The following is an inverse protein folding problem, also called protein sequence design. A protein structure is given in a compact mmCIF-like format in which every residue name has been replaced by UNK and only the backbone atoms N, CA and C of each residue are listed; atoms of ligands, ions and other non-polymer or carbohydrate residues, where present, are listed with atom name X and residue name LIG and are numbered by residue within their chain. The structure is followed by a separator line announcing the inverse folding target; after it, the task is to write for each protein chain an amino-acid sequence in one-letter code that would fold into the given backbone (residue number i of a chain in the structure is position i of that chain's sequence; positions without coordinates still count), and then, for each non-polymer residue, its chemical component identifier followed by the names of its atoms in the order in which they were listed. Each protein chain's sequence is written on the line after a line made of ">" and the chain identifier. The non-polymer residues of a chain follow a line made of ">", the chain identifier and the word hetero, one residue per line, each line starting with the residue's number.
data_IF_537852336501
#
_entry.id   IF_537852336501
#
_cell.length_a   1.000
_cell.length_b   1.000
_cell.length_c   1.000
_cell.angle_alpha   90.00
_cell.angle_beta   90.00
_cell.angle_gamma   90.00
#
_symmetry.space_group_name_H-M   'P 1'
#
loop_
_entity.id
_entity.type
_entity.pdbx_description
1 polymer ?
#
# COMPACT_ATOMS: atom_id res chain seq x y z
N UNK A 1 34.87 1.07 -4.27
CA UNK A 1 33.07 0.69 -5.20
C UNK A 1 33.50 0.43 -6.85
N UNK A 2 34.52 0.47 -6.92
CA UNK A 2 34.25 0.15 -8.74
C UNK A 2 34.34 -1.68 -8.85
N UNK A 3 34.96 -2.40 -7.83
CA UNK A 3 34.34 -4.00 -8.13
C UNK A 3 33.61 -4.98 -8.31
N UNK A 4 32.63 -4.22 -7.47
CA UNK A 4 31.24 -4.73 -7.39
C UNK A 4 30.45 -4.41 -8.55
N UNK A 5 30.39 -3.43 -8.81
CA UNK A 5 29.25 -2.92 -10.52
C UNK A 5 30.13 -3.77 -11.35
N UNK A 6 31.42 -3.78 -11.34
CA UNK A 6 31.96 -5.38 -12.44
C UNK A 6 31.38 -6.76 -12.72
N UNK A 7 31.39 -6.84 -11.47
CA UNK A 7 31.09 -8.33 -10.63
C UNK A 7 29.43 -8.63 -11.22
N UNK A 8 28.63 -7.57 -11.04
CA UNK A 8 27.16 -7.52 -11.22
C UNK A 8 27.04 -7.81 -12.78
N UNK A 9 27.75 -6.40 -13.55
CA UNK A 9 27.52 -6.74 -15.14
C UNK A 9 27.52 -8.24 -15.39
N UNK A 10 28.75 -8.73 -15.05
CA UNK A 10 29.39 -10.02 -15.60
C UNK A 10 28.18 -11.30 -15.42
N UNK A 11 27.76 -10.79 -14.01
CA UNK A 11 26.70 -12.40 -14.21
C UNK A 11 25.00 -11.95 -15.07
N UNK A 12 24.53 -10.96 -15.14
CA UNK A 12 24.01 -10.25 -15.70
C UNK A 12 24.02 -10.53 -17.19
N UNK A 13 25.55 -10.48 -17.76
CA UNK A 13 25.21 -10.59 -19.20
C UNK A 13 25.36 -12.27 -19.26
N UNK A 14 25.79 -13.23 -18.39
CA UNK A 14 25.29 -14.51 -18.22
C UNK A 14 23.61 -14.99 -18.30
N UNK A 15 23.67 -14.28 -17.55
CA UNK A 15 21.81 -14.38 -17.54
C UNK A 15 21.02 -13.99 -18.88
N UNK A 16 21.62 -13.28 -19.51
CA UNK A 16 20.86 -12.31 -20.83
C UNK A 16 21.76 -13.16 -22.02
N UNK A 17 22.51 -14.04 -21.98
CA UNK A 17 23.18 -14.38 -22.77
C UNK A 17 24.07 -13.40 -23.99
N UNK A 18 24.38 -11.98 -23.31
CA UNK A 18 25.17 -11.76 -23.86
C UNK A 18 26.40 -11.43 -24.27
N UNK A 19 26.50 -11.75 -25.29
CA UNK A 19 28.42 -12.14 -25.62
C UNK A 19 28.98 -10.60 -25.78
N UNK A 20 28.45 -10.19 -26.37
CA UNK A 20 29.82 -8.98 -26.55
C UNK A 20 28.80 -7.49 -25.85
N UNK A 21 29.65 -6.56 -25.47
CA UNK A 21 29.02 -4.94 -25.10
C UNK A 21 30.01 -4.30 -25.16
N UNK A 22 29.39 -2.84 -25.71
CA UNK A 22 30.45 -1.88 -25.77
C UNK A 22 30.51 -1.10 -24.50
N UNK A 23 30.99 -0.89 -23.49
CA UNK A 23 31.04 0.83 -22.47
C UNK A 23 31.06 1.77 -23.31
N UNK A 24 29.64 2.26 -23.28
CA UNK A 24 29.87 3.92 -23.97
C UNK A 24 29.80 5.11 -23.00
N UNK A 25 29.53 4.98 -21.75
CA UNK A 25 29.86 5.58 -20.79
C UNK A 25 29.41 5.52 -19.28
N UNK A 26 30.11 6.15 -18.43
CA UNK A 26 30.02 5.88 -16.60
C UNK A 26 29.10 7.53 -16.31
N UNK A 27 28.03 7.15 -15.36
CA UNK A 27 27.66 8.40 -15.15
C UNK A 27 27.45 7.59 -13.36
N UNK A 28 26.62 8.32 -12.39
CA UNK A 28 26.38 8.52 -11.27
C UNK A 28 24.98 8.10 -11.64
N UNK A 29 24.08 8.01 -10.30
CA UNK A 29 22.56 7.69 -10.43
C UNK A 29 21.86 9.02 -10.15
N UNK A 30 22.43 10.36 -10.04
CA UNK A 30 22.18 11.65 -9.67
C UNK A 30 22.26 12.30 -11.17
N UNK A 31 23.44 11.57 -11.82
CA UNK A 31 23.36 12.19 -13.30
C UNK A 31 21.85 12.08 -13.84
N UNK A 32 21.24 10.98 -13.22
CA UNK A 32 19.78 10.33 -14.42
C UNK A 32 18.91 11.15 -13.89
N UNK A 33 18.99 12.31 -12.95
CA UNK A 33 17.53 13.12 -12.36
C UNK A 33 17.42 13.67 -13.40
N UNK A 34 15.88 13.61 -13.42
CA UNK A 34 14.65 14.05 -14.73
C UNK A 34 14.86 13.60 -15.35
N UNK A 35 15.39 12.52 -15.88
CA UNK A 35 15.58 11.83 -16.70
C UNK A 35 14.07 10.49 -16.29
N UNK A 36 12.97 10.90 -17.87
CA UNK A 36 11.94 10.22 -18.23
C UNK A 36 12.12 8.99 -19.15
N UNK A 37 11.27 8.18 -17.97
CA UNK A 37 11.13 6.51 -18.96
C UNK A 37 9.85 6.54 -19.73
N UNK A 38 9.82 5.70 -20.96
CA UNK A 38 8.48 5.25 -21.67
C UNK A 38 8.60 3.74 -20.85
N UNK A 39 6.57 3.53 -20.64
CA UNK A 39 6.67 2.52 -19.73
C UNK A 39 6.67 1.03 -21.35
N UNK A 40 6.96 -0.51 -21.04
CA UNK A 40 7.35 -1.03 -22.17
C UNK A 40 5.84 -0.97 -23.13
N UNK A 41 5.02 -1.01 -22.46
CA UNK A 41 3.22 -1.14 -22.76
C UNK A 41 3.06 0.36 -23.82
N UNK A 42 3.65 1.18 -23.21
CA UNK A 42 3.13 2.87 -23.84
C UNK A 42 2.51 2.86 -25.18
N UNK A 43 3.05 1.96 -26.36
CA UNK A 43 1.94 2.00 -27.40
C UNK A 43 0.61 1.03 -27.32
N UNK A 44 0.30 0.26 -26.40
CA UNK A 44 -0.63 -0.31 -25.40
C UNK A 44 -1.40 0.05 -24.78
N UNK A 45 -1.57 1.79 -24.59
CA UNK A 45 -2.19 2.28 -23.83
C UNK A 45 -1.69 2.86 -22.08
N UNK A 46 -0.15 2.04 -21.97
CA UNK A 46 0.56 3.06 -20.61
C UNK A 46 1.67 4.17 -21.22
N UNK A 47 0.72 4.98 -21.47
CA UNK A 47 1.63 6.43 -21.98
C UNK A 47 1.67 7.19 -21.09
N UNK A 48 1.96 6.90 -20.14
CA UNK A 48 2.45 7.83 -18.81
C UNK A 48 4.09 7.98 -18.78
N UNK A 49 4.26 8.99 -17.81
CA UNK A 49 5.89 9.15 -17.81
C UNK A 49 6.26 8.96 -16.69
N UNK A 50 7.52 7.75 -16.95
CA UNK A 50 8.25 7.08 -15.88
C UNK A 50 8.96 7.65 -15.40
N UNK A 51 8.99 8.87 -13.91
CA UNK A 51 10.27 9.69 -13.61
C UNK A 51 11.46 8.68 -12.59
N UNK A 52 12.81 8.82 -13.18
CA UNK A 52 13.34 8.12 -12.79
C UNK A 52 13.58 9.06 -11.18
N UNK A 53 14.05 8.25 -9.86
CA UNK A 53 13.67 8.85 -8.28
C UNK A 53 15.39 8.51 -8.08
N UNK A 54 15.68 9.46 -7.20
CA UNK A 54 16.45 8.99 -6.19
C UNK A 54 16.00 8.12 -5.29
N UNK A 55 16.79 7.20 -4.62
CA UNK A 55 16.56 6.42 -3.21
C UNK A 55 17.88 5.78 -2.58
N UNK A 56 17.40 5.71 -1.24
CA UNK A 56 18.87 5.11 -0.82
C UNK A 56 18.46 3.65 -0.45
N UNK A 57 17.77 3.39 -1.10
CA UNK A 57 17.86 1.73 -0.74
C UNK A 57 17.92 0.72 -1.80
N UNK A 58 18.50 1.63 -3.33
CA UNK A 58 18.84 1.13 -4.39
C UNK A 58 20.72 1.44 -3.90
N UNK A 59 20.92 0.16 -4.29
CA UNK A 59 22.70 0.29 -4.28
C UNK A 59 22.91 -0.50 -5.75
N UNK A 60 24.20 0.01 -5.63
CA UNK A 60 25.04 -0.93 -7.05
C UNK A 60 25.76 -2.09 -6.51
N UNK A 61 25.58 -2.74 -5.82
CA UNK A 61 26.20 -3.77 -4.91
C UNK A 61 25.21 -5.30 -5.65
N UNK A 62 24.10 -4.72 -5.68
CA UNK A 62 23.24 -5.74 -6.27
C UNK A 62 22.00 -5.26 -7.54
N UNK A 63 22.27 -6.03 -8.44
CA UNK A 63 21.37 -5.27 -9.59
C UNK A 63 21.98 -4.62 -10.29
N UNK A 64 21.56 -3.91 -11.06
CA UNK A 64 21.67 -2.71 -12.34
C UNK A 64 22.12 -1.59 -11.60
N UNK A 65 21.28 -1.18 -10.31
CA UNK A 65 21.48 0.50 -9.72
C UNK A 65 20.56 0.87 -10.19
N UNK A 66 19.75 0.60 -10.55
CA UNK A 66 18.19 0.75 -11.32
C UNK A 66 17.02 0.05 -10.58
N UNK A 67 15.90 0.34 -10.46
CA UNK A 67 14.93 -0.77 -9.63
C UNK A 67 13.21 0.18 -10.22
N UNK A 68 13.05 -0.85 -10.68
CA UNK A 68 11.60 -0.74 -10.61
C UNK A 68 10.51 -0.39 -9.22
N UNK A 69 10.15 0.67 -9.28
CA UNK A 69 9.30 0.92 -8.20
C UNK A 69 7.63 0.55 -8.06
N UNK A 70 7.30 0.04 -7.70
CA UNK A 70 5.82 -0.26 -7.65
C UNK A 70 4.61 0.42 -6.30
N UNK A 71 4.38 1.77 -6.06
CA UNK A 71 3.48 2.41 -5.18
C UNK A 71 2.88 1.16 -4.61
N UNK A 72 1.99 1.01 -5.11
CA UNK A 72 1.02 0.08 -4.59
C UNK A 72 1.30 -1.69 -3.63
N UNK A 73 2.69 -1.70 -4.22
CA UNK A 73 3.16 -2.87 -3.92
C UNK A 73 4.10 -3.14 -2.65
N UNK A 74 4.29 -2.08 -2.15
CA UNK A 74 5.89 -1.99 -0.70
C UNK A 74 6.18 -0.65 -0.47
N UNK A 75 6.30 -1.07 0.86
CA UNK A 75 6.09 0.45 1.84
C UNK A 75 7.30 1.00 1.78
N UNK A 76 8.41 0.96 0.69
CA UNK A 76 9.95 1.70 0.11
C UNK A 76 9.23 2.57 -0.77
N UNK A 77 8.83 1.86 -1.54
CA UNK A 77 8.13 1.80 -2.54
C UNK A 77 7.08 3.40 -2.56
N UNK A 78 5.95 3.05 -1.95
CA UNK A 78 5.04 3.60 -1.49
C UNK A 78 5.50 5.19 -1.00
N UNK A 79 6.27 5.17 -0.12
CA UNK A 79 6.97 6.17 0.60
C UNK A 79 7.57 6.72 -0.19
N UNK A 80 8.34 6.58 -1.47
CA UNK A 80 9.05 7.20 -2.37
C UNK A 80 8.59 8.05 -3.39
N UNK A 81 7.51 7.32 -3.91
CA UNK A 81 6.55 7.72 -4.94
C UNK A 81 5.50 8.68 -4.07
N UNK A 82 5.01 8.44 -2.82
CA UNK A 82 4.26 9.60 -2.01
C UNK A 82 4.78 10.74 -2.04
N UNK A 83 6.21 10.29 -1.50
CA UNK A 83 7.18 11.84 -1.53
C UNK A 83 7.45 13.02 -2.48
N UNK A 84 7.26 12.23 -3.87
CA UNK A 84 7.78 12.78 -5.09
C UNK A 84 6.20 13.00 -5.86
N UNK A 85 4.97 13.07 -5.36
CA UNK A 85 3.92 13.19 -5.69
C UNK A 85 2.92 12.39 -7.00
N UNK A 86 3.57 11.21 -6.94
CA UNK A 86 3.07 10.03 -7.41
C UNK A 86 1.99 8.99 -6.66
N UNK A 87 0.85 8.85 -6.69
CA UNK A 87 -0.17 8.34 -5.78
C UNK A 87 -0.34 6.87 -6.23
N UNK A 88 -0.47 6.05 -5.47
CA UNK A 88 -0.54 5.12 -5.35
C UNK A 88 -2.11 4.65 -5.99
N UNK A 89 -1.95 4.07 -6.59
CA UNK A 89 -3.35 3.21 -7.22
C UNK A 89 -4.01 1.80 -7.10
N UNK A 90 -5.11 1.66 -6.83
CA UNK A 90 -5.45 0.15 -6.60
C UNK A 90 -5.29 -0.27 -8.35
N UNK A 91 -4.39 -1.64 -8.30
CA UNK A 91 -3.86 -2.62 -9.47
C UNK A 91 -4.94 -3.91 -9.27
N UNK A 92 -4.88 -4.14 -7.77
CA UNK A 92 -5.07 -5.58 -7.53
C UNK A 92 -6.52 -5.60 -6.36
N UNK A 93 -7.46 -5.63 -6.89
CA UNK A 93 -8.53 -5.68 -6.18
C UNK A 93 -8.78 -7.27 -5.04
N UNK A 94 -9.39 -7.35 -4.13
CA UNK A 94 -10.16 -8.47 -2.77
C UNK A 94 -9.97 -9.75 -3.71
N UNK A 95 -10.08 -10.07 -4.57
CA UNK A 95 -9.88 -11.60 -5.34
C UNK A 95 -8.68 -11.75 -5.62
N UNK A 96 -7.37 -10.97 -5.78
CA UNK A 96 -6.51 -10.91 -6.31
C UNK A 96 -6.22 -10.52 -7.90
N UNK A 97 -7.41 -9.64 -8.53
CA UNK A 97 -7.51 -9.91 -9.70
C UNK A 97 -6.94 -8.37 -10.36
N UNK A 98 -6.37 -8.35 -11.15
CA UNK A 98 -6.01 -6.65 -11.91
C UNK A 98 -7.57 -6.16 -12.34
N UNK A 99 -7.46 -5.01 -11.43
CA UNK A 99 -8.49 -4.20 -11.87
C UNK A 99 -7.88 -3.14 -12.88
N UNK A 100 -9.40 -2.53 -13.65
CA UNK A 100 -9.59 -1.74 -14.98
C UNK A 100 -8.50 -0.84 -14.92
N UNK A 101 -7.76 -0.30 -13.61
CA UNK A 101 -6.30 0.52 -13.52
C UNK A 101 -5.48 -0.19 -14.51
N UNK A 102 -5.41 -1.42 -14.91
CA UNK A 102 -4.44 -2.08 -15.41
C UNK A 102 -4.91 -2.97 -17.00
N UNK A 103 -5.37 -2.12 -17.57
CA UNK A 103 -6.71 -2.56 -18.56
C UNK A 103 -5.99 -3.34 -19.73
N UNK A 104 -5.31 -3.80 -19.96
CA UNK A 104 -4.03 -5.32 -20.85
C UNK A 104 -4.57 -6.22 -20.68
N UNK A 105 -4.79 -6.36 -18.39
CA UNK A 105 -4.64 -7.83 -17.31
C UNK A 105 -5.86 -7.41 -16.62
N UNK A 106 -6.61 -6.76 -16.63
CA UNK A 106 -7.73 -6.66 -15.99
C UNK A 106 -8.40 -7.72 -15.84
N UNK A 107 -9.15 -8.17 -14.98
CA UNK A 107 -9.73 -9.31 -14.38
C UNK A 107 -8.67 -10.73 -14.45
N UNK A 108 -7.67 -10.67 -14.75
CA UNK A 108 -6.79 -11.67 -14.43
C UNK A 108 -5.72 -11.87 -13.14
N UNK A 109 -6.29 -13.17 -12.95
CA UNK A 109 -5.78 -13.17 -11.38
C UNK A 109 -3.90 -13.11 -11.48
N UNK A 110 -3.54 -12.19 -10.72
CA UNK A 110 -2.07 -12.34 -10.70
C UNK A 110 -0.98 -13.17 -10.62
N UNK A 111 -1.10 -14.31 -10.16
CA UNK A 111 -0.67 -15.39 -9.91
C UNK A 111 -0.86 -16.28 -11.62
N UNK A 112 -1.73 -15.69 -11.85
CA UNK A 112 -1.35 -16.52 -13.55
C UNK A 112 -0.65 -15.40 -14.81
N UNK A 113 -0.55 -14.15 -14.05
CA UNK A 113 -0.17 -13.24 -14.97
C UNK A 113 1.28 -13.20 -15.54
N UNK A 114 2.47 -13.86 -15.10
CA UNK A 114 3.32 -13.68 -15.05
C UNK A 114 3.90 -13.99 -16.83
N UNK A 115 3.27 -15.54 -17.20
CA UNK A 115 3.42 -15.84 -18.63
C UNK A 115 3.05 -15.31 -19.20
N UNK A 116 1.50 -14.22 -19.46
CA UNK A 116 1.04 -13.75 -20.46
C UNK A 116 1.69 -12.42 -20.23
N UNK A 117 2.23 -11.79 -19.11
CA UNK A 117 3.04 -10.51 -19.26
C UNK A 117 4.24 -10.90 -20.46
N UNK A 118 5.49 -11.99 -19.64
CA UNK A 118 6.33 -12.63 -20.59
C UNK A 118 6.02 -12.45 -22.43
N UNK A 119 4.70 -13.10 -22.27
CA UNK A 119 4.69 -13.20 -24.05
C UNK A 119 4.16 -12.07 -24.57
N UNK A 120 3.67 -10.84 -23.93
CA UNK A 120 3.43 -9.59 -24.20
C UNK A 120 4.47 -9.08 -24.22
N UNK A 121 5.61 -8.95 -23.45
CA UNK A 121 7.06 -8.21 -23.63
C UNK A 121 7.47 -8.95 -25.17
N UNK A 122 7.56 -10.23 -25.18
CA UNK A 122 8.16 -10.62 -26.28
C UNK A 122 7.00 -10.00 -27.95
N UNK A 123 6.38 -10.12 -27.69
CA UNK A 123 5.83 -9.22 -28.97
C UNK A 123 5.79 -8.22 -28.72
N UNK A 124 5.86 -7.38 -28.28
CA UNK A 124 6.77 -5.39 -28.57
C UNK A 124 8.16 -5.60 -28.34
N UNK A 125 9.06 -6.74 -28.69
CA UNK A 125 10.75 -6.78 -28.21
C UNK A 125 11.28 -6.05 -27.00
N UNK A 126 9.88 -6.08 -26.08
CA UNK A 126 11.00 -5.24 -24.56
C UNK A 126 11.10 -6.57 -23.44
N UNK A 127 11.27 -7.69 -24.24
CA UNK A 127 11.64 -8.67 -23.26
C UNK A 127 13.27 -9.07 -23.33
N UNK A 128 14.54 -8.50 -22.67
CA UNK A 128 16.05 -9.29 -23.35
C UNK A 128 16.03 -10.51 -22.71
N UNK A 129 15.31 -10.69 -21.45
CA UNK A 129 15.32 -11.85 -21.07
C UNK A 129 14.59 -12.38 -20.16
N UNK A 130 14.46 -13.86 -19.77
CA UNK A 130 13.39 -14.38 -18.48
C UNK A 130 14.31 -15.61 -18.06
N UNK A 131 13.82 -15.71 -16.95
CA UNK A 131 14.17 -17.24 -16.41
C UNK A 131 13.34 -17.55 -14.94
N UNK A 132 13.91 -18.82 -14.25
CA UNK A 132 12.78 -18.78 -12.80
C UNK A 132 14.34 -18.91 -12.25
N UNK A 133 13.25 -18.25 -11.24
CA UNK A 133 14.19 -18.03 -9.30
C UNK A 133 13.64 -18.60 -8.44
N UNK A 134 14.30 -19.08 -7.93
CA UNK A 134 13.38 -19.95 -6.58
C UNK A 134 13.87 -19.26 -5.51
N UNK A 135 13.31 -19.13 -4.71
CA UNK A 135 13.20 -18.09 -3.49
C UNK A 135 12.12 -18.36 -2.27
N UNK A 136 12.77 -17.99 -1.03
CA UNK A 136 11.94 -18.10 -0.15
C UNK A 136 10.63 -16.85 -0.12
N UNK A 137 9.24 -17.19 -0.19
CA UNK A 137 8.81 -16.35 -0.32
C UNK A 137 7.49 -16.33 0.67
N UNK A 138 6.89 -15.54 1.25
CA UNK A 138 5.96 -15.25 2.56
C UNK A 138 4.46 -15.70 2.43
N UNK A 139 3.81 -16.59 3.23
CA UNK A 139 2.87 -16.96 3.48
C UNK A 139 2.07 -17.06 4.16
N UNK A 140 0.74 -16.84 4.23
CA UNK A 140 0.00 -17.10 5.26
C UNK A 140 0.08 -18.14 6.62
N UNK A 141 0.48 -17.88 7.36
CA UNK A 141 0.65 -18.99 8.80
C UNK A 141 -0.67 -19.66 8.46
N UNK A 142 -1.60 -19.14 8.44
CA UNK A 142 -3.34 -20.05 8.64
C UNK A 142 -3.99 -20.43 7.44
N UNK A 143 -3.75 -19.65 6.07
CA UNK A 143 -4.48 -20.23 4.77
C UNK A 143 -2.87 -21.15 4.22
N UNK A 144 -1.99 -21.05 4.60
CA UNK A 144 -0.74 -21.45 3.84
C UNK A 144 -0.60 -20.83 2.28
N UNK A 145 -1.39 -20.00 2.18
CA UNK A 145 -1.32 -19.22 0.33
C UNK A 145 -0.44 -17.79 0.39
N UNK A 146 0.43 -17.79 -0.55
CA UNK A 146 1.06 -17.29 -0.80
C UNK A 146 0.82 -15.57 -0.31
N UNK A 147 1.47 -14.62 0.17
CA UNK A 147 1.03 -13.36 0.34
C UNK A 147 1.04 -12.61 -0.69
N UNK A 148 0.12 -11.12 -1.09
CA UNK A 148 0.23 -10.07 -2.07
C UNK A 148 0.69 -9.03 -0.84
N UNK A 149 1.64 -7.87 -1.09
CA UNK A 149 1.58 -6.62 -1.00
C UNK A 149 0.39 -5.78 -2.10
N UNK A 150 -0.58 -4.97 -1.54
CA UNK A 150 -1.49 -4.33 -1.98
C UNK A 150 -1.51 -3.10 -1.65
N UNK A 151 -1.94 -2.02 -2.26
CA UNK A 151 -2.68 -0.86 -1.30
C UNK A 151 -4.01 -1.02 -1.41
N UNK A 152 -4.51 -0.61 -0.19
CA UNK A 152 -5.79 -0.88 -0.04
C UNK A 152 -6.04 0.71 0.82
N UNK A 153 -7.62 0.86 0.65
CA UNK A 153 -7.87 2.14 1.60
C UNK A 153 -8.10 1.72 3.01
N UNK A 154 -7.24 2.66 3.86
CA UNK A 154 -7.50 2.41 5.13
C UNK A 154 -7.54 3.25 6.24
N UNK A 155 -8.07 3.19 7.44
CA UNK A 155 -8.35 4.10 8.70
C UNK A 155 -7.45 4.29 9.55
N UNK A 156 -6.56 5.54 9.74
CA UNK A 156 -5.58 5.67 10.45
C UNK A 156 -5.80 6.67 11.63
N UNK A 157 -5.40 6.67 12.80
CA UNK A 157 -5.69 7.55 13.80
C UNK A 157 -4.07 8.14 13.75
N UNK A 158 -3.94 9.32 13.36
CA UNK A 158 -2.50 9.91 13.31
C UNK A 158 -2.10 10.21 14.62
N UNK A 159 -0.75 10.22 14.28
CA UNK A 159 -0.05 10.40 15.78
C UNK A 159 0.07 11.87 15.73
N UNK A 160 0.60 12.83 14.58
CA UNK A 160 0.47 13.82 14.94
C UNK A 160 -0.67 14.90 14.91
N UNK A 161 -1.44 14.85 14.58
CA UNK A 161 -2.66 15.18 14.12
C UNK A 161 -3.13 15.71 16.12
N UNK A 162 -3.00 16.79 16.25
CA UNK A 162 -3.93 17.25 17.65
C UNK A 162 -2.76 16.88 18.55
N UNK A 163 -1.50 16.70 18.46
CA UNK A 163 -0.32 16.80 19.25
C UNK A 163 -0.55 15.33 20.03
N UNK A 164 -0.99 14.15 19.32
CA UNK A 164 -1.18 12.43 20.19
C UNK A 164 0.48 12.46 20.74
N UNK A 165 1.12 12.02 19.82
CA UNK A 165 2.38 11.49 20.31
C UNK A 165 2.70 12.05 21.21
N UNK A 166 3.21 13.94 21.37
CA UNK A 166 3.76 14.82 22.43
C UNK A 166 2.52 14.34 23.68
N UNK A 167 1.66 14.36 23.62
CA UNK A 167 0.80 14.16 24.86
C UNK A 167 0.62 12.82 25.24
N UNK A 168 1.18 11.66 24.52
CA UNK A 168 1.04 10.29 24.88
C UNK A 168 2.39 10.50 25.87
N UNK A 169 3.30 10.99 24.40
CA UNK A 169 4.94 10.69 25.79
C UNK A 169 5.06 11.51 27.23
N UNK A 170 4.35 12.73 27.16
CA UNK A 170 4.28 13.67 28.60
C UNK A 170 3.30 12.30 29.17
N UNK A 171 2.20 11.80 29.21
CA UNK A 171 1.56 11.11 29.92
C UNK A 171 2.38 9.65 30.31
N UNK A 172 3.20 9.17 29.76
CA UNK A 172 4.55 8.34 29.96
C UNK A 172 4.92 9.22 31.12
N UNK A 173 5.61 10.17 30.62
CA UNK A 173 6.91 10.84 31.54
C UNK A 173 6.13 11.46 32.94
N UNK A 174 4.79 11.44 32.99
CA UNK A 174 4.15 11.94 34.34
C UNK A 174 3.40 10.47 35.18
N UNK A 175 3.81 9.44 34.67
CA UNK A 175 2.98 7.86 34.87
C UNK A 175 4.38 7.27 35.89
N UNK A 176 3.99 7.20 37.11
CA UNK A 176 5.26 5.92 37.89
C UNK A 176 5.25 4.45 37.09
N UNK A 177 6.48 3.82 37.02
CA UNK A 177 6.12 2.57 36.54
C UNK A 177 6.85 1.30 37.34
N UNK A 178 6.29 0.27 37.19
CA UNK A 178 6.79 -0.78 38.38
C UNK A 178 7.12 -1.88 37.27
N UNK A 179 7.99 -2.57 36.78
CA UNK A 179 9.24 -2.03 36.89
C UNK A 179 9.58 -1.11 36.33
N UNK A 180 10.57 0.14 36.49
CA UNK A 180 11.24 1.43 35.90
C UNK A 180 11.50 0.87 34.64
N UNK A 181 11.86 0.05 34.00
CA UNK A 181 12.21 0.08 32.73
C UNK A 181 11.40 0.00 31.67
N UNK A 182 10.01 -0.32 32.13
CA UNK A 182 8.79 -0.43 31.74
C UNK A 182 8.45 0.90 30.87
N UNK A 183 8.70 1.90 31.65
CA UNK A 183 8.77 3.27 31.21
C UNK A 183 9.36 3.58 29.71
N UNK A 184 10.78 2.96 29.68
CA UNK A 184 11.42 3.94 28.42
C UNK A 184 11.09 2.69 27.42
N UNK A 185 11.14 1.64 27.39
CA UNK A 185 10.23 0.87 26.76
C UNK A 185 9.09 1.22 26.04
N UNK A 186 7.81 1.46 26.21
CA UNK A 186 6.82 2.36 26.07
C UNK A 186 7.25 3.57 25.17
N UNK A 187 7.94 4.41 26.22
CA UNK A 187 8.25 5.82 25.61
C UNK A 187 9.15 5.87 24.34
N UNK A 188 9.79 4.56 24.02
CA UNK A 188 10.49 4.40 22.60
C UNK A 188 9.57 3.57 21.76
N UNK A 189 8.91 2.85 22.11
CA UNK A 189 7.79 2.29 21.10
C UNK A 189 6.70 3.64 20.52
N UNK A 190 6.11 4.71 21.47
CA UNK A 190 5.34 5.70 21.21
C UNK A 190 6.57 7.06 20.20
N UNK A 191 7.54 6.95 20.71
CA UNK A 191 8.40 7.99 19.98
C UNK A 191 8.39 7.64 18.32
N UNK A 192 8.74 6.07 17.51
CA UNK A 192 8.69 6.14 16.45
C UNK A 192 7.36 5.47 16.00
N UNK A 193 7.04 5.57 16.40
CA UNK A 193 5.15 4.64 16.48
C UNK A 193 4.52 5.11 15.23
N UNK A 194 4.18 4.57 13.73
CA UNK A 194 3.94 5.05 12.76
C UNK A 194 2.06 5.20 12.99
N UNK A 195 1.26 6.14 12.14
CA UNK A 195 0.07 6.23 12.55
C UNK A 195 -0.77 4.92 12.49
N UNK A 196 -1.67 5.00 13.42
CA UNK A 196 -2.27 3.66 13.66
C UNK A 196 -3.60 3.29 12.95
N UNK A 197 -3.33 2.27 12.48
CA UNK A 197 -4.35 1.53 11.43
C UNK A 197 -5.21 0.94 12.27
N UNK A 198 -6.70 1.79 12.00
CA UNK A 198 -7.81 1.10 13.14
C UNK A 198 -9.09 0.18 12.39
N UNK A 199 -8.56 0.22 10.93
CA UNK A 199 -9.93 -0.48 10.29
C UNK A 199 -9.24 -2.02 9.90
N UNK A 200 -10.53 -2.86 10.01
CA UNK A 200 -9.95 -4.35 9.77
C UNK A 200 -10.71 -4.86 8.47
N UNK A 201 -10.57 -5.69 7.81
CA UNK A 201 -11.31 -6.30 6.64
C UNK A 201 -11.72 -7.58 7.39
N UNK A 202 -12.56 -8.07 8.26
CA UNK A 202 -12.98 -9.23 8.81
C UNK A 202 -14.21 -9.00 9.04
N UNK A 203 -14.82 -10.61 9.45
CA UNK A 203 -16.48 -10.79 9.30
C UNK A 203 -16.98 -10.52 10.69
N UNK A 204 -16.22 -10.31 11.59
CA UNK A 204 -17.08 -10.58 12.78
C UNK A 204 -15.89 -9.37 14.00
N UNK A 205 -17.04 -8.51 14.59
CA UNK A 205 -15.76 -7.00 15.10
C UNK A 205 -16.51 -5.62 15.42
N UNK A 206 -16.66 -4.83 16.01
CA UNK A 206 -17.19 -3.59 16.23
C UNK A 206 -17.53 -2.89 14.68
N UNK A 207 -18.40 -2.51 13.49
CA UNK A 207 -17.88 -1.61 12.51
C UNK A 207 -17.71 -0.27 12.83
N UNK A 208 -16.99 -0.33 11.51
CA UNK A 208 -16.60 1.78 11.67
C UNK A 208 -17.71 1.79 11.23
N UNK A 209 -18.62 3.07 11.78
CA UNK A 209 -19.86 3.34 11.51
C UNK A 209 -19.43 5.19 10.31
N UNK A 210 -19.01 5.22 9.43
CA UNK A 210 -18.63 5.56 8.18
C UNK A 210 -19.11 5.72 7.00
N UNK A 211 -20.06 7.24 6.92
CA UNK A 211 -20.37 6.94 4.93
C UNK A 211 -19.12 7.68 4.26
N UNK A 212 -19.35 6.97 2.85
CA UNK A 212 -18.16 7.63 1.86
C UNK A 212 -19.23 8.03 1.26
N UNK A 213 -19.02 9.56 0.09
CA UNK A 213 -19.60 9.68 -1.44
C UNK A 213 -19.08 9.56 -2.46
N UNK A 214 -20.10 8.21 -3.01
CA UNK A 214 -19.58 8.26 -4.04
C UNK A 214 -18.85 8.51 -5.16
N UNK A 215 -19.88 9.65 -5.06
CA UNK A 215 -19.19 10.93 -6.28
C UNK A 215 -17.82 11.42 -5.63
N UNK A 216 -18.06 11.99 -4.95
CA UNK A 216 -16.57 12.93 -4.69
C UNK A 216 -15.54 12.22 -3.40
N UNK A 217 -15.93 11.05 -3.03
CA UNK A 217 -14.92 10.76 -1.76
C UNK A 217 -14.52 10.86 -1.00
N UNK A 218 -15.85 11.48 -0.65
CA UNK A 218 -15.35 12.24 1.02
C UNK A 218 -16.59 11.35 1.68
N UNK A 219 -15.54 11.72 2.65
CA UNK A 219 -16.79 11.43 3.94
C UNK A 219 -17.25 12.43 4.77
N UNK A 220 -18.59 11.64 4.97
CA UNK A 220 -19.73 12.44 5.67
C UNK A 220 -19.23 12.70 7.20
N UNK A 221 -19.14 13.73 7.17
CA UNK A 221 -19.41 14.44 8.81
C UNK A 221 -20.81 14.66 9.14
N UNK A 222 -21.19 14.73 9.95
CA UNK A 222 -22.47 15.09 10.33
C UNK A 222 -22.91 14.51 11.39
N UNK A 223 -23.03 15.40 12.39
CA UNK A 223 -22.81 15.12 14.27
C UNK A 223 -24.98 14.55 14.38
N UNK A 224 -25.29 15.11 13.59
CA UNK A 224 -26.70 14.08 13.95
C UNK A 224 -26.75 13.03 13.10
N UNK A 225 -25.88 12.33 11.91
CA UNK A 225 -25.69 11.40 11.42
C UNK A 225 -24.85 10.18 12.28
N UNK A 226 -24.60 11.01 13.30
CA UNK A 226 -23.58 10.31 14.40
C UNK A 226 -24.45 10.11 15.39
N UNK A 227 -24.77 10.63 15.90
CA UNK A 227 -26.13 10.34 16.87
C UNK A 227 -26.77 9.67 16.44
N UNK A 228 -27.50 9.73 15.87
CA UNK A 228 -28.58 8.66 15.37
C UNK A 228 -27.91 7.07 15.13
N UNK A 229 -26.76 7.09 14.73
CA UNK A 229 -26.27 5.40 14.55
C UNK A 229 -26.20 5.30 15.87
N UNK A 230 -25.23 5.99 16.89
CA UNK A 230 -25.53 5.84 18.10
C UNK A 230 -26.44 5.39 18.60
N UNK A 231 -27.60 5.97 18.55
CA UNK A 231 -28.97 5.72 19.38
C UNK A 231 -29.32 4.44 18.67
N UNK A 232 -29.34 4.08 17.56
CA UNK A 232 -29.72 3.04 16.88
C UNK A 232 -28.89 1.66 17.42
N UNK A 233 -27.61 2.04 17.28
CA UNK A 233 -26.64 1.27 18.31
C UNK A 233 -27.05 0.29 19.54
N UNK A 234 -27.07 1.54 20.77
CA UNK A 234 -27.66 1.23 21.71
C UNK A 234 -29.30 0.33 22.15
N UNK A 235 -29.61 0.65 21.00
CA UNK A 235 -31.13 0.05 20.65
C UNK A 235 -30.79 -1.20 20.21
N UNK A 236 -30.07 -1.92 19.40
CA UNK A 236 -30.36 -2.15 18.69
C UNK A 236 -29.03 -3.65 18.66
N UNK A 237 -28.26 -3.00 19.12
CA UNK A 237 -26.64 -3.17 18.86
C UNK A 237 -25.90 -3.11 17.58
N UNK A 238 -24.89 -2.98 17.27
CA UNK A 238 -23.78 -2.88 16.22
C UNK A 238 -23.89 -3.28 15.29
N UNK A 239 -24.17 -4.28 15.07
CA UNK A 239 -24.49 -5.56 14.19
C UNK A 239 -25.35 -5.08 12.94
N UNK A 240 -26.27 -4.42 13.20
CA UNK A 240 -27.40 -3.70 12.27
C UNK A 240 -27.12 -2.73 11.89
N UNK A 241 -25.69 -2.49 11.99
CA UNK A 241 -25.08 -1.96 10.56
C UNK A 241 -24.31 -2.60 9.48
N UNK A 242 -24.59 -3.81 10.11
CA UNK A 242 -23.94 -5.04 8.66
C UNK A 242 -25.75 -5.40 7.74
N UNK A 243 -26.56 -5.61 8.74
CA UNK A 243 -27.68 -5.88 8.14
C UNK A 243 -28.74 -5.07 7.34
N UNK A 244 -28.92 -3.89 7.78
CA UNK A 244 -29.52 -3.47 8.10
C UNK A 244 -29.51 -1.87 6.70
N UNK A 245 -30.50 -1.17 5.87
CA UNK A 245 -30.44 -0.46 4.91
C UNK A 245 -29.73 0.97 5.59
N UNK A 246 -29.12 0.61 4.88
CA UNK A 246 -27.87 2.67 4.53
C UNK A 246 -28.95 3.83 5.26
N UNK A 247 -30.00 3.92 4.72
CA UNK A 247 -30.97 5.13 4.88
C UNK A 247 -31.84 4.71 6.34
N UNK A 248 -31.82 3.85 7.12
CA UNK A 248 -31.61 4.11 8.48
C UNK A 248 -31.02 4.96 9.51
N UNK A 249 -29.60 4.66 9.07
CA UNK A 249 -28.50 5.50 9.71
C UNK A 249 -28.47 7.18 8.89
N UNK A 250 -28.78 7.48 8.24
CA UNK A 250 -28.62 8.57 6.98
C UNK A 250 -29.65 9.64 7.47
N UNK A 251 -31.18 9.20 7.82
CA UNK A 251 -31.82 9.90 8.08
C UNK A 251 -32.47 10.67 6.98
N UNK A 252 -33.23 11.56 6.98
CA UNK A 252 -34.16 12.43 5.88
C UNK A 252 -32.90 13.24 4.81
N UNK A 253 -32.19 13.83 5.84
CA UNK A 253 -31.18 14.75 4.82
C UNK A 253 -30.34 14.48 4.19
N UNK A 254 -29.81 13.17 4.18
CA UNK A 254 -29.21 12.16 2.93
C UNK A 254 -30.04 10.88 2.39
N UNK A 255 -29.08 10.65 1.37
CA UNK A 255 -30.36 9.58 -0.12
C UNK A 255 -29.27 8.06 0.33
N UNK A 256 -29.42 7.23 0.58
CA UNK A 256 -28.38 5.84 0.91
C UNK A 256 -27.84 5.90 -0.63
N UNK A 257 -28.45 6.30 -1.93
CA UNK A 257 -27.64 6.03 -2.91
C UNK A 257 -26.92 6.39 -3.56
N UNK A 258 -26.66 7.78 -2.67
CA UNK A 258 -25.66 8.66 -2.79
C UNK A 258 -24.08 8.10 -2.00
N UNK A 259 -24.21 7.38 -1.20
CA UNK A 259 -23.36 6.91 0.01
C UNK A 259 -23.00 5.46 0.00
N UNK A 260 -21.77 5.25 0.11
CA UNK A 260 -21.21 3.61 0.40
C UNK A 260 -20.82 3.68 2.41
N UNK A 261 -21.79 2.37 2.21
CA UNK A 261 -21.46 2.29 3.80
C UNK A 261 -19.97 1.71 3.93
N UNK A 262 -19.15 1.72 4.68
CA UNK A 262 -18.20 0.92 5.06
C UNK A 262 -18.59 -0.55 6.02
N UNK A 263 -17.46 -1.41 5.67
CA UNK A 263 -18.02 -2.29 6.02
C UNK A 263 -16.72 -3.27 6.79
N UNK A 264 -15.78 -2.16 7.20
CA UNK A 264 -14.75 -2.24 8.14
C UNK A 264 -14.95 -2.60 9.44
N UNK A 265 -14.41 -3.26 9.91
CA UNK A 265 -14.64 -3.71 11.61
C UNK A 265 -13.35 -2.33 12.33
N UNK A 266 -13.43 -2.38 13.41
CA UNK A 266 -12.45 -1.34 14.34
C UNK A 266 -11.57 -2.57 14.83
N UNK A 267 -10.40 -2.09 14.91
CA UNK A 267 -9.25 -2.99 15.36
C UNK A 267 -9.20 -2.99 16.88
N UNK A 268 -9.68 -4.64 17.11
CA UNK A 268 -9.23 -4.59 19.07
C UNK A 268 -8.82 -3.94 20.05
N UNK A 269 -7.62 -3.67 19.91
CA UNK A 269 -7.31 -2.85 21.10
C UNK A 269 -7.58 -1.33 21.14
N UNK A 270 -8.22 -0.90 19.75
CA UNK A 270 -9.25 0.53 20.25
C UNK A 270 -10.55 -0.07 20.75
N UNK A 271 -11.14 -0.80 19.77
CA UNK A 271 -12.15 -1.39 20.67
C UNK A 271 -11.96 -1.41 22.38
N UNK A 272 -11.19 -2.31 22.82
CA UNK A 272 -10.89 -2.79 24.54
C UNK A 272 -10.05 -1.48 24.82
N UNK A 273 -9.28 -0.39 24.61
CA UNK A 273 -9.58 0.70 24.96
C UNK A 273 -10.55 2.00 25.19
N UNK A 274 -11.21 2.01 24.66
CA UNK A 274 -12.40 2.93 24.63
C UNK A 274 -13.88 2.55 25.38
#
# INVERSE_FOLDING_TARGET
>A
PSQSSAASDVYKRQDCEIKEIEKLKKFKGKDLKDTICKHPFFDLGYNYDIPMLEARFVTTEQGTGIVHCAPSHGPDDFNLCLNNGIKAIETVDDDGKYTNNVSLFEGLHIFKANPIVIEKLKDQNKLLSNGVLVHSYPHSWRSKAPLVHRATPQWFISMESHKLRTKALKAIDDTTFYPSKGKERLKSMIETRPDWCVSRQRVWGVPLPIFVNKKSNEILIDDRVFENIANIYEKEGSDCWFSDNPQKFLGDKYKAEDYDKLSDIVEVWFDSGS
#
